data_IF_079290603678
#
_entry.id   IF_079290603678
#
_cell.length_a   1.000
_cell.length_b   1.000
_cell.length_c   1.000
_cell.angle_alpha   90.00
_cell.angle_beta   90.00
_cell.angle_gamma   90.00
#
_symmetry.space_group_name_H-M   'P 1'
#
loop_
_entity.id
_entity.type
_entity.pdbx_description
1 polymer ?
#
# COMPACT_ATOMS: atom_id res chain seq x y z
N UNK A 1 21.06 45.81 -32.10
CA UNK A 1 20.79 44.94 -30.50
C UNK A 1 20.08 44.28 -31.64
N UNK A 2 19.57 42.74 -31.12
CA UNK A 2 18.89 41.58 -31.00
C UNK A 2 19.26 40.29 -31.14
N UNK A 3 19.99 39.82 -30.07
CA UNK A 3 20.12 37.96 -30.22
C UNK A 3 18.92 37.13 -30.08
N UNK A 4 18.20 36.88 -30.36
CA UNK A 4 17.02 36.10 -29.87
C UNK A 4 17.42 34.94 -28.77
N UNK A 5 16.37 34.95 -27.58
CA UNK A 5 16.28 34.36 -26.75
C UNK A 5 16.05 32.71 -26.75
N UNK A 6 17.19 31.71 -26.58
CA UNK A 6 17.13 30.28 -27.17
C UNK A 6 16.11 30.02 -26.60
N UNK A 7 15.23 28.73 -26.83
CA UNK A 7 14.22 28.35 -26.37
C UNK A 7 14.21 27.32 -25.81
N UNK A 8 14.63 27.37 -24.64
CA UNK A 8 15.37 26.09 -23.44
C UNK A 8 14.12 24.93 -23.77
N UNK A 9 13.54 24.69 -24.88
CA UNK A 9 13.32 23.09 -24.76
C UNK A 9 13.29 22.51 -23.48
N UNK A 10 11.63 22.33 -22.35
CA UNK A 10 11.65 21.60 -21.24
C UNK A 10 11.95 20.04 -21.32
N UNK A 11 13.26 19.85 -20.96
CA UNK A 11 12.84 18.43 -20.78
C UNK A 11 12.18 17.89 -19.68
N UNK A 12 11.44 17.44 -20.28
CA UNK A 12 10.17 16.62 -19.54
C UNK A 12 11.34 15.93 -18.63
N UNK A 13 11.36 15.93 -17.50
CA UNK A 13 12.09 15.29 -16.72
C UNK A 13 11.57 13.67 -16.62
N UNK A 14 11.78 12.60 -17.45
CA UNK A 14 11.27 11.25 -17.68
C UNK A 14 12.39 10.17 -16.49
N UNK A 15 11.30 9.97 -15.88
CA UNK A 15 12.25 9.26 -14.67
C UNK A 15 13.41 7.97 -15.17
N UNK A 16 14.60 7.93 -15.01
CA UNK A 16 15.49 7.20 -15.69
C UNK A 16 14.90 5.33 -16.03
N UNK A 17 15.07 4.67 -17.05
CA UNK A 17 14.50 3.33 -17.16
C UNK A 17 14.50 2.42 -16.02
N UNK A 18 15.73 2.46 -15.59
CA UNK A 18 16.27 1.90 -14.16
C UNK A 18 15.46 2.27 -13.11
N UNK A 19 15.18 2.95 -12.80
CA UNK A 19 14.28 3.74 -11.81
C UNK A 19 12.80 3.07 -11.72
N UNK A 20 12.29 3.16 -12.83
CA UNK A 20 10.97 2.70 -13.32
C UNK A 20 11.11 1.06 -13.07
N UNK A 21 11.61 0.14 -14.00
CA UNK A 21 12.06 -1.15 -13.36
C UNK A 21 12.41 -1.56 -12.10
N UNK A 22 12.59 -0.98 -11.21
CA UNK A 22 13.04 -1.25 -9.97
C UNK A 22 11.70 -0.83 -9.50
N UNK A 23 11.11 0.30 -9.70
CA UNK A 23 9.57 0.75 -8.99
C UNK A 23 8.85 -0.14 -9.28
N UNK A 24 8.84 -1.09 -10.58
CA UNK A 24 7.89 -2.16 -10.90
C UNK A 24 8.19 -3.13 -10.32
N UNK A 25 9.10 -3.55 -10.12
CA UNK A 25 9.43 -4.75 -9.51
C UNK A 25 9.52 -5.02 -8.03
N UNK A 26 9.56 -3.86 -6.73
CA UNK A 26 9.14 -3.84 -5.79
C UNK A 26 7.83 -4.54 -5.87
N UNK A 27 6.89 -3.40 -6.66
CA UNK A 27 5.32 -3.34 -6.20
C UNK A 27 4.98 -4.84 -6.35
N UNK A 28 5.42 -5.20 -7.30
CA UNK A 28 5.40 -6.76 -7.99
C UNK A 28 5.56 -8.16 -7.06
N UNK A 29 6.78 -7.71 -6.24
CA UNK A 29 7.18 -8.39 -5.04
C UNK A 29 6.05 -8.10 -4.01
N UNK A 30 5.60 -7.35 -3.76
CA UNK A 30 4.59 -7.16 -2.67
C UNK A 30 3.21 -7.78 -3.10
N UNK A 31 2.84 -7.83 -4.53
CA UNK A 31 1.54 -8.53 -5.36
C UNK A 31 1.84 -10.29 -4.96
N UNK A 32 3.08 -10.30 -5.08
CA UNK A 32 3.58 -11.91 -5.57
C UNK A 32 3.64 -12.61 -3.71
N UNK A 33 3.62 -11.51 -2.77
CA UNK A 33 4.03 -12.23 -1.32
C UNK A 33 6.08 -12.18 -1.14
N UNK A 34 6.63 -12.08 -1.83
CA UNK A 34 8.24 -12.43 -1.91
C UNK A 34 8.66 -11.81 -0.86
N UNK A 35 8.57 -11.91 0.49
CA UNK A 35 8.36 -11.45 1.39
C UNK A 35 9.76 -10.78 1.98
N UNK A 36 10.83 -12.25 1.78
CA UNK A 36 12.53 -11.86 1.95
C UNK A 36 12.91 -10.97 1.01
N UNK A 37 12.50 -11.03 -0.27
CA UNK A 37 13.15 -10.20 -1.17
C UNK A 37 12.81 -9.20 -0.80
N UNK A 38 11.83 -8.65 -1.23
CA UNK A 38 11.13 -7.30 -0.65
C UNK A 38 11.27 -6.90 1.12
N UNK A 39 11.68 -7.37 1.89
CA UNK A 39 12.48 -6.81 2.82
C UNK A 39 14.11 -6.17 2.52
N UNK A 40 14.55 -7.44 1.78
CA UNK A 40 16.11 -7.14 1.24
C UNK A 40 16.33 -5.64 0.70
N UNK A 41 15.26 -5.24 -0.05
CA UNK A 41 15.15 -4.26 -1.04
C UNK A 41 14.82 -2.81 0.28
N UNK A 42 13.76 -3.45 1.08
CA UNK A 42 13.66 -2.22 2.02
C UNK A 42 14.82 -1.74 2.87
N UNK A 43 16.07 -2.92 3.56
CA UNK A 43 16.32 -2.80 4.21
C UNK A 43 17.77 -2.27 3.65
N UNK A 44 17.75 -1.73 2.15
CA UNK A 44 18.91 -1.15 1.67
C UNK A 44 18.17 0.32 1.16
N UNK A 45 17.28 0.26 1.90
CA UNK A 45 16.99 2.17 1.81
C UNK A 45 16.06 2.43 1.10
N UNK A 46 15.09 1.49 0.29
CA UNK A 46 14.21 1.74 -1.13
C UNK A 46 12.73 1.87 0.43
N UNK A 47 12.20 3.03 0.11
CA UNK A 47 11.29 3.73 1.23
C UNK A 47 10.16 2.41 1.09
N UNK A 48 9.63 2.60 2.36
CA UNK A 48 8.79 1.51 2.63
C UNK A 48 7.17 2.01 2.46
N UNK A 49 6.86 3.58 2.12
CA UNK A 49 6.02 4.33 1.69
C UNK A 49 5.68 4.44 0.16
N UNK A 50 6.40 3.90 -0.44
CA UNK A 50 6.04 3.76 -2.02
C UNK A 50 4.71 3.58 -2.69
N UNK A 51 4.27 4.71 -3.52
CA UNK A 51 2.98 4.37 -4.18
C UNK A 51 2.99 4.08 -5.51
N UNK A 52 2.36 3.44 -6.35
CA UNK A 52 2.34 3.12 -7.70
C UNK A 52 1.21 4.35 -7.97
N UNK A 53 0.47 4.27 -9.13
CA UNK A 53 0.32 5.41 -10.03
C UNK A 53 -1.14 5.35 -10.03
N UNK A 54 -1.95 4.49 -8.61
CA UNK A 54 -3.21 4.69 -8.25
C UNK A 54 -3.18 4.62 -6.93
N UNK A 55 -2.02 4.92 -6.42
CA UNK A 55 -1.92 5.54 -5.33
C UNK A 55 -1.51 4.19 -3.90
N UNK A 56 -1.69 3.29 -4.78
CA UNK A 56 -1.77 2.01 -3.94
C UNK A 56 0.04 1.51 -3.52
N UNK A 57 -0.45 1.74 -1.96
CA UNK A 57 0.97 1.35 -1.15
C UNK A 57 1.14 -0.40 -1.27
N UNK A 58 3.00 -0.47 -1.11
CA UNK A 58 3.25 -1.65 -0.68
C UNK A 58 2.32 -2.76 0.28
N UNK A 59 1.98 -2.50 1.23
CA UNK A 59 1.19 -2.81 2.11
C UNK A 59 -0.21 -2.83 1.96
N UNK A 60 -1.19 -2.31 0.66
CA UNK A 60 -2.22 -2.27 0.15
C UNK A 60 -1.53 -3.73 -0.74
N UNK A 61 -0.86 -3.74 -1.50
CA UNK A 61 -0.66 -5.08 -2.56
C UNK A 61 -0.72 -6.09 -1.83
N UNK A 62 0.08 -6.30 -0.86
CA UNK A 62 0.58 -7.07 -0.27
C UNK A 62 -0.78 -7.87 0.54
N UNK A 63 -1.24 -6.96 1.44
CA UNK A 63 -2.94 -7.15 1.61
C UNK A 63 -4.08 -7.90 0.98
N UNK A 64 -4.18 -7.11 -0.27
CA UNK A 64 -5.36 -7.81 -1.56
C UNK A 64 -4.61 -8.85 -1.79
N UNK A 65 -3.99 -9.11 -2.00
CA UNK A 65 -3.38 -10.67 -2.55
C UNK A 65 -3.14 -11.37 -1.06
N UNK A 66 -3.49 -10.93 0.08
CA UNK A 66 -3.18 -11.99 1.09
C UNK A 66 -1.92 -12.35 1.63
N UNK A 67 -1.48 -11.99 1.75
CA UNK A 67 0.60 -11.71 2.12
C UNK A 67 0.27 -10.87 3.52
N UNK A 68 -0.11 -12.09 3.98
CA UNK A 68 -0.03 -11.64 5.88
C UNK A 68 1.48 -11.48 6.32
N UNK A 69 2.85 -12.15 5.90
CA UNK A 69 4.19 -12.05 6.39
C UNK A 69 4.66 -10.93 5.77
N UNK A 70 4.26 -10.86 4.40
CA UNK A 70 4.59 -9.20 3.37
C UNK A 70 4.06 -7.86 4.11
N UNK A 71 2.85 -7.84 4.73
CA UNK A 71 2.45 -6.91 5.39
C UNK A 71 2.76 -6.30 6.86
N UNK A 72 3.35 -7.62 7.46
CA UNK A 72 4.19 -7.66 8.46
C UNK A 72 5.28 -6.98 8.65
N UNK A 73 6.20 -7.85 7.28
CA UNK A 73 7.67 -7.37 6.93
C UNK A 73 7.37 -5.53 6.62
N UNK A 74 6.59 -5.38 6.18
CA UNK A 74 6.46 -3.38 5.87
C UNK A 74 6.46 -3.15 7.12
N UNK A 75 5.34 -3.31 7.54
CA UNK A 75 5.14 -2.51 9.19
C UNK A 75 6.25 -2.25 9.75
N UNK A 76 6.59 -3.49 9.84
CA UNK A 76 8.13 -3.23 10.88
C UNK A 76 9.40 -2.41 10.21
N UNK A 77 9.16 -2.56 9.02
CA UNK A 77 9.83 -1.03 8.02
C UNK A 77 9.49 -0.03 8.44
N UNK A 78 8.51 0.03 8.84
CA UNK A 78 7.61 1.64 8.83
C UNK A 78 6.85 2.39 7.91
N UNK A 79 6.26 1.11 6.83
CA UNK A 79 5.13 1.20 6.34
C UNK A 79 4.26 2.12 7.19
N UNK A 80 3.59 3.32 6.41
CA UNK A 80 1.55 3.24 7.20
C UNK A 80 0.85 2.39 6.91
N UNK A 81 -0.08 2.09 7.92
CA UNK A 81 -0.75 0.95 7.84
C UNK A 81 -2.11 1.33 7.19
N UNK A 82 -2.20 2.77 7.23
CA UNK A 82 -4.00 3.43 7.09
C UNK A 82 -3.60 4.27 5.72
N UNK A 83 -2.41 4.51 5.41
CA UNK A 83 -1.90 5.54 4.45
C UNK A 83 -3.21 5.21 2.91
N UNK A 84 -3.90 5.49 2.60
CA UNK A 84 -5.39 5.63 1.55
C UNK A 84 -4.80 5.81 0.27
N UNK A 85 -5.27 4.65 -0.75
CA UNK A 85 -4.82 5.25 -2.24
C UNK A 85 -5.65 6.26 -2.69
N UNK A 86 -5.61 6.14 -4.22
CA UNK A 86 -6.11 7.68 -4.62
C UNK A 86 -7.75 7.39 -4.65
N UNK A 87 -8.20 6.13 -4.49
CA UNK A 87 -9.81 5.64 -4.23
C UNK A 87 -10.26 5.97 -2.68
N UNK A 88 -9.32 6.57 -1.57
CA UNK A 88 -9.76 6.36 -0.13
C UNK A 88 -9.76 5.18 0.15
N UNK A 89 -9.25 3.97 -0.56
CA UNK A 89 -9.51 2.64 0.32
C UNK A 89 -7.90 2.29 0.97
N UNK A 90 -8.23 2.11 2.74
CA UNK A 90 -7.31 1.31 3.17
C UNK A 90 -6.59 0.48 3.13
N UNK A 91 -5.36 -0.59 3.16
CA UNK A 91 -5.70 -1.85 3.00
C UNK A 91 -6.26 -2.62 3.86
N UNK A 92 -6.43 -2.27 5.10
CA UNK A 92 -7.30 -3.17 6.15
C UNK A 92 -9.17 -2.84 5.42
N UNK A 93 -9.87 -2.31 5.18
CA UNK A 93 -10.70 -2.29 4.24
C UNK A 93 -10.56 -3.20 2.95
N UNK A 94 -9.99 -3.23 2.56
CA UNK A 94 -8.95 -3.76 1.07
C UNK A 94 -9.34 -5.24 1.66
N UNK A 95 -8.11 -5.89 2.96
CA UNK A 95 -8.02 -7.27 3.52
C UNK A 95 -9.86 -7.71 3.71
N UNK A 96 -10.62 -7.04 5.04
CA UNK A 96 -11.89 -7.31 4.69
C UNK A 96 -12.61 -7.39 4.14
N UNK A 97 -12.87 -6.65 3.05
CA UNK A 97 -13.88 -7.09 1.44
C UNK A 97 -13.49 -8.55 0.99
N UNK A 98 -11.88 -8.56 0.57
CA UNK A 98 -11.28 -9.91 0.04
C UNK A 98 -11.19 -11.27 1.36
N UNK A 99 -11.64 -10.92 2.51
CA UNK A 99 -11.81 -11.38 4.02
C UNK A 99 -10.59 -12.50 4.01
N UNK A 100 -9.61 -11.36 4.04
CA UNK A 100 -8.04 -12.09 4.36
C UNK A 100 -7.88 -12.12 5.95
N UNK A 101 -8.31 -13.32 6.78
CA UNK A 101 -7.83 -13.14 8.70
C UNK A 101 -6.71 -12.84 8.62
N UNK A 102 -5.76 -13.59 7.93
CA UNK A 102 -4.48 -13.71 8.46
C UNK A 102 -3.90 -11.89 8.15
N UNK A 103 -4.44 -11.29 7.19
CA UNK A 103 -4.11 -9.74 7.01
C UNK A 103 -4.56 -8.91 7.55
N UNK A 104 -5.56 -9.25 7.97
CA UNK A 104 -6.58 -8.41 8.76
C UNK A 104 -5.84 -7.75 10.30
N UNK A 105 -5.81 -9.17 10.75
CA UNK A 105 -4.37 -9.42 11.80
C UNK A 105 -3.56 -8.70 12.27
N UNK A 106 -2.85 -9.00 11.21
CA UNK A 106 -1.57 -8.10 10.82
C UNK A 106 -1.38 -6.58 10.65
N UNK A 107 -2.37 -6.29 10.38
CA UNK A 107 -2.72 -5.02 9.73
C UNK A 107 -3.01 -4.37 11.12
N UNK A 108 -4.14 -4.94 12.09
CA UNK A 108 -4.50 -4.38 13.48
C UNK A 108 -3.18 -4.47 14.14
N UNK A 109 -2.43 -5.52 14.15
CA UNK A 109 -1.37 -5.59 14.93
C UNK A 109 -0.13 -4.52 14.59
N UNK A 110 0.03 -4.12 13.13
CA UNK A 110 0.73 -3.10 13.30
C UNK A 110 -0.26 -1.52 13.24
N UNK A 111 -1.11 -1.62 14.28
CA UNK A 111 -1.83 -0.21 14.42
C UNK A 111 -3.22 -0.03 13.39
N UNK A 112 -3.32 -0.65 12.34
CA UNK A 112 -4.54 0.18 11.64
C UNK A 112 -5.24 0.55 12.43
N UNK A 113 -6.26 1.66 12.17
CA UNK A 113 -7.53 1.97 12.49
C UNK A 113 -8.28 1.33 11.38
N UNK A 114 -9.41 0.76 11.87
CA UNK A 114 -10.43 0.43 11.32
C UNK A 114 -11.60 1.32 10.98
N UNK A 115 -11.67 2.54 11.14
CA UNK A 115 -12.61 2.96 10.82
C UNK A 115 -11.91 4.61 9.70
N UNK A 116 -10.06 4.16 9.57
CA UNK A 116 -10.03 5.05 8.66
C UNK A 116 -10.25 4.53 6.83
N UNK A 117 -10.25 5.88 6.08
CA UNK A 117 -10.90 5.79 4.67
C UNK A 117 -11.68 5.66 4.07
N UNK A 118 -12.34 5.23 3.39
CA UNK A 118 -13.76 5.40 2.50
C UNK A 118 -14.06 4.05 1.69
N UNK A 119 -14.88 3.78 1.40
CA UNK A 119 -15.68 2.99 2.82
C UNK A 119 -14.37 2.46 3.34
N UNK A 120 -14.72 2.82 5.11
CA UNK A 120 -13.21 2.52 6.35
C UNK A 120 -13.95 0.57 5.88
N UNK A 121 -13.09 0.35 6.96
CA UNK A 121 -12.75 -1.50 7.10
C UNK A 121 -14.41 -1.83 8.68
N UNK A 122 -14.67 -0.82 8.90
CA UNK A 122 -15.68 -1.21 9.45
C UNK A 122 -17.37 -1.01 8.45
N UNK A 123 -17.17 0.05 7.66
CA UNK A 123 -17.77 0.46 6.55
C UNK A 123 -18.07 -0.91 6.16
N UNK A 124 -17.37 -1.38 5.49
CA UNK A 124 -16.94 -2.57 4.41
C UNK A 124 -17.93 -4.03 5.43
N UNK A 125 -17.09 -4.09 6.94
CA UNK A 125 -18.05 -5.23 7.24
C UNK A 125 -19.62 -5.13 7.52
N UNK A 126 -19.96 -4.49 7.65
CA UNK A 126 -21.19 -3.99 7.60
C UNK A 126 -21.88 -4.13 6.73
N UNK A 127 -21.23 -3.52 5.14
CA UNK A 127 -22.15 -3.59 4.04
C UNK A 127 -22.67 -5.32 3.70
N UNK A 128 -21.41 -6.09 4.03
CA UNK A 128 -21.35 -7.48 3.65
C UNK A 128 -21.64 -8.46 4.81
N UNK A 129 -22.00 -7.83 5.99
CA UNK A 129 -22.61 -8.44 7.20
C UNK A 129 -21.52 -9.30 7.90
N UNK A 130 -20.52 -8.93 8.05
CA UNK A 130 -19.00 -10.01 8.72
C UNK A 130 -19.23 -9.34 10.30
N UNK A 131 -20.24 -10.29 11.05
CA UNK A 131 -20.34 -9.92 12.00
C UNK A 131 -19.44 -10.00 13.16
N UNK A 132 -18.71 -11.19 12.90
CA UNK A 132 -17.11 -11.38 13.59
C UNK A 132 -16.30 -10.02 13.48
N UNK A 133 -15.78 -9.41 12.09
CA UNK A 133 -15.50 -8.25 12.76
C UNK A 133 -15.40 -7.27 12.83
N UNK A 134 -17.11 -6.90 12.89
CA UNK A 134 -17.65 -5.66 13.80
C UNK A 134 -16.97 -5.67 15.20
N UNK A 135 -17.06 -7.29 15.67
CA UNK A 135 -16.59 -7.35 17.09
C UNK A 135 -15.13 -7.43 17.26
N UNK A 136 -14.55 -7.58 16.40
CA UNK A 136 -13.16 -7.27 16.18
C UNK A 136 -12.42 -6.54 16.63
N UNK A 137 -13.47 -5.30 15.21
CA UNK A 137 -13.43 -3.98 15.50
C UNK A 137 -13.55 -3.35 16.89
N UNK A 138 -14.70 -3.61 17.43
CA UNK A 138 -15.70 -2.95 18.79
C UNK A 138 -16.70 -2.37 18.10
N UNK A 139 -17.37 -2.60 16.74
CA UNK A 139 -17.98 -1.64 15.99
C UNK A 139 -19.37 -2.15 16.32
N UNK A 140 -20.23 -3.35 17.03
CA UNK A 140 -21.44 -3.47 17.42
C UNK A 140 -22.16 -3.08 17.40
#
# INVERSE_FOLDING_TARGET
MSEPIDGGTGSQDVPDEDVIELATKIFDLARQGETETLAAYLDAGVPANLTNDRGDTLVMLAAYHGHADAVSALLARGAEADRANDRGQTPLAGAVFKGEEAVIRALLAGGADPNAGTPSAVDTARMFAKADLLELFGAE
#
